data_IF_438823328443
#
_entry.id   IF_438823328443
#
_cell.length_a   1.000
_cell.length_b   1.000
_cell.length_c   1.000
_cell.angle_alpha   90.00
_cell.angle_beta   90.00
_cell.angle_gamma   90.00
#
_symmetry.space_group_name_H-M   'P 1'
#
loop_
_entity.id
_entity.type
_entity.pdbx_description
1 polymer ?
#
# COMPACT_ATOMS: atom_id res chain seq x y z
N UNK A 1 5.48 -5.16 -18.67
CA UNK A 1 7.26 -4.93 -18.64
C UNK A 1 7.00 -6.12 -16.99
N UNK A 2 8.55 -6.30 -16.63
CA UNK A 2 8.84 -7.36 -15.63
C UNK A 2 8.72 -6.73 -14.49
N UNK A 3 9.36 -5.42 -14.18
CA UNK A 3 9.26 -4.61 -13.03
C UNK A 3 7.92 -4.52 -12.26
N UNK A 4 6.80 -3.93 -13.34
CA UNK A 4 5.36 -4.14 -12.43
C UNK A 4 5.21 -5.77 -12.36
N UNK A 5 5.52 -6.68 -12.71
CA UNK A 5 5.49 -8.36 -12.79
C UNK A 5 5.52 -8.72 -11.12
N UNK A 6 6.30 -7.69 -11.04
CA UNK A 6 6.91 -8.53 -9.35
C UNK A 6 5.48 -8.11 -8.24
N UNK A 7 5.57 -6.42 -8.67
CA UNK A 7 4.81 -6.13 -7.69
C UNK A 7 3.04 -6.79 -7.86
N UNK A 8 2.58 -6.83 -9.16
CA UNK A 8 1.75 -7.80 -9.20
C UNK A 8 1.21 -9.01 -8.80
N UNK A 9 2.72 -9.93 -9.18
CA UNK A 9 2.90 -10.93 -8.66
C UNK A 9 2.80 -10.97 -6.88
N UNK A 10 3.29 -10.27 -6.31
CA UNK A 10 3.08 -10.27 -4.51
C UNK A 10 1.70 -9.85 -4.28
N UNK A 11 0.90 -9.11 -4.93
CA UNK A 11 -0.39 -8.44 -4.64
C UNK A 11 -1.02 -9.27 -4.75
N UNK A 12 -1.11 -10.43 -5.93
CA UNK A 12 -1.75 -11.71 -6.17
C UNK A 12 -1.67 -12.47 -5.02
N UNK A 13 -0.57 -12.55 -4.73
CA UNK A 13 0.11 -13.97 -3.78
C UNK A 13 -0.31 -13.47 -2.22
N UNK A 14 0.04 -12.34 -1.91
CA UNK A 14 -0.73 -11.53 -0.07
C UNK A 14 -2.30 -11.89 -0.59
N UNK A 15 -3.36 -11.57 -2.05
CA UNK A 15 -4.53 -11.50 -1.92
C UNK A 15 -5.03 -13.14 -1.67
N UNK A 16 -4.28 -13.94 -2.15
CA UNK A 16 -4.41 -15.32 -1.74
C UNK A 16 -5.01 -15.82 -0.27
N UNK A 17 -3.20 -15.32 0.19
CA UNK A 17 -3.42 -15.76 1.41
C UNK A 17 -2.60 -14.53 2.51
N UNK A 18 -3.89 -13.59 2.85
CA UNK A 18 -2.89 -12.50 3.68
C UNK A 18 -2.31 -12.88 5.24
N UNK A 19 -0.97 -12.44 5.07
CA UNK A 19 -0.54 -12.16 6.22
C UNK A 19 -0.21 -13.77 6.03
N UNK A 20 0.38 -14.85 5.16
CA UNK A 20 0.70 -16.21 5.61
C UNK A 20 1.76 -15.98 4.47
N UNK A 21 2.23 -14.84 3.85
CA UNK A 21 3.62 -14.82 2.84
C UNK A 21 5.25 -14.25 3.42
N UNK A 22 5.77 -14.33 2.96
CA UNK A 22 6.99 -13.55 3.19
C UNK A 22 6.59 -11.89 2.63
N UNK A 23 5.86 -11.45 2.12
CA UNK A 23 5.49 -10.33 1.61
C UNK A 23 4.60 -9.50 2.64
N UNK A 24 5.00 -9.42 3.73
CA UNK A 24 4.59 -8.58 4.82
C UNK A 24 5.48 -8.03 5.51
N UNK A 25 5.32 -6.84 5.51
CA UNK A 25 4.85 -5.89 4.67
C UNK A 25 5.08 -6.03 3.28
N UNK A 26 3.83 -5.66 2.04
CA UNK A 26 4.11 -5.19 1.08
C UNK A 26 4.10 -3.61 0.95
N UNK A 27 5.61 -3.60 0.42
CA UNK A 27 5.56 -1.80 -0.23
C UNK A 27 5.92 -1.83 -1.56
N UNK A 28 4.68 -0.87 -1.71
CA UNK A 28 4.44 -0.66 -3.41
C UNK A 28 4.90 0.96 -3.55
N UNK A 29 6.19 1.31 -3.97
CA UNK A 29 6.44 2.41 -4.20
C UNK A 29 6.65 2.85 -5.75
N UNK A 30 6.66 4.46 -5.77
CA UNK A 30 7.06 4.74 -7.10
C UNK A 30 6.22 6.17 -7.46
N UNK A 31 6.82 6.86 -8.66
CA UNK A 31 6.27 8.09 -8.64
C UNK A 31 5.28 8.41 -9.06
N UNK A 32 4.41 9.79 -8.99
CA UNK A 32 2.86 10.09 -8.82
C UNK A 32 2.51 9.66 -10.19
N UNK A 33 1.38 9.06 -9.78
CA UNK A 33 0.63 8.82 -11.10
C UNK A 33 1.24 7.30 -11.80
N UNK A 34 1.87 6.40 -11.04
CA UNK A 34 2.34 5.64 -11.82
C UNK A 34 1.11 4.07 -11.50
N UNK A 35 0.06 4.41 -10.38
CA UNK A 35 -0.91 3.32 -10.43
C UNK A 35 -0.78 2.77 -8.85
N UNK A 36 0.08 3.35 -8.17
CA UNK A 36 0.34 2.23 -7.02
C UNK A 36 -1.01 2.43 -6.06
N UNK A 37 -2.09 3.46 -6.14
CA UNK A 37 -3.60 3.44 -5.11
C UNK A 37 -4.16 2.69 -5.85
N UNK A 38 -3.97 2.59 -6.54
CA UNK A 38 -5.01 1.65 -7.80
C UNK A 38 -4.24 -0.05 -7.36
N UNK A 39 -3.41 -0.21 -7.43
CA UNK A 39 -2.34 -1.66 -7.13
C UNK A 39 -3.00 -1.82 -5.77
N UNK A 40 -3.37 -0.71 -5.08
CA UNK A 40 -3.43 -1.27 -3.18
C UNK A 40 -4.78 -1.74 -3.22
N UNK A 41 -5.76 -0.85 -3.91
CA UNK A 41 -7.23 -0.90 -3.60
C UNK A 41 -7.59 -2.70 -4.63
N UNK A 42 -7.05 -2.58 -5.60
CA UNK A 42 -7.33 -4.15 -6.52
C UNK A 42 -6.80 -5.10 -5.70
N UNK A 43 -5.65 -5.02 -4.51
CA UNK A 43 -5.54 -6.19 -3.56
C UNK A 43 -6.45 -6.05 -2.72
N UNK A 44 -6.66 -4.95 -2.11
CA UNK A 44 -7.97 -5.06 -0.99
C UNK A 44 -9.42 -5.92 -1.58
N UNK A 45 -9.55 -5.28 -2.85
CA UNK A 45 -10.86 -5.99 -3.19
C UNK A 45 -10.54 -7.68 -3.53
N UNK A 46 -9.34 -7.92 -3.72
CA UNK A 46 -8.72 -9.20 -4.34
C UNK A 46 -9.25 -9.93 -2.54
N UNK A 47 -8.86 -9.65 -1.69
CA UNK A 47 -8.68 -10.20 -0.75
C UNK A 47 -9.84 -10.39 -0.33
N UNK A 48 -10.85 -9.02 0.03
CA UNK A 48 -12.44 -9.22 0.17
C UNK A 48 -12.92 -10.03 -0.50
N UNK A 49 -12.60 -10.71 -1.53
CA UNK A 49 -13.60 -11.46 -2.55
C UNK A 49 -13.33 -12.56 -2.17
N UNK A 50 -12.09 -12.84 -1.55
CA UNK A 50 -11.52 -14.28 -1.81
C UNK A 50 -11.64 -15.07 0.07
N UNK A 51 -11.96 -13.88 1.01
CA UNK A 51 -12.00 -14.04 2.20
C UNK A 51 -12.63 -12.71 3.09
N UNK A 52 -13.65 -13.41 2.62
CA UNK A 52 -15.31 -12.43 2.66
C UNK A 52 -15.14 -11.96 4.17
N UNK A 53 -14.66 -12.77 5.67
CA UNK A 53 -14.97 -13.08 6.96
C UNK A 53 -13.70 -12.33 7.33
N UNK A 54 -12.18 -11.60 6.71
CA UNK A 54 -11.49 -10.65 6.98
C UNK A 54 -12.43 -9.38 7.00
N UNK A 55 -11.64 -8.60 7.91
CA UNK A 55 -11.92 -6.96 8.19
C UNK A 55 -10.73 -6.50 7.35
N UNK A 56 -11.07 -5.62 5.85
CA UNK A 56 -9.75 -4.71 5.12
C UNK A 56 -10.26 -3.76 5.34
N UNK A 57 -9.34 -2.75 5.76
CA UNK A 57 -9.14 -1.57 5.64
C UNK A 57 -8.06 -0.73 4.77
N UNK A 58 -8.80 0.36 4.30
CA UNK A 58 -7.53 0.86 2.90
C UNK A 58 -7.80 2.75 3.42
N UNK A 59 -6.86 3.22 4.10
CA UNK A 59 -6.79 4.17 4.33
C UNK A 59 -5.80 4.96 3.94
N UNK A 60 -5.81 6.39 3.62
CA UNK A 60 -4.82 7.22 3.31
C UNK A 60 -4.22 7.43 4.76
N UNK A 61 -2.43 7.78 4.42
CA UNK A 61 -1.42 7.83 5.73
C UNK A 61 -2.41 9.44 6.20
N UNK A 62 -3.13 10.56 5.24
CA UNK A 62 -3.76 11.57 5.77
C UNK A 62 -4.58 11.56 6.90
N UNK A 63 -5.45 10.95 6.37
CA UNK A 63 -6.83 10.39 7.17
C UNK A 63 -6.40 9.35 8.30
N UNK A 64 -5.26 9.15 8.40
CA UNK A 64 -5.34 8.20 9.22
C UNK A 64 -4.45 9.19 10.34
N UNK A 65 -3.90 10.30 10.18
CA UNK A 65 -3.31 11.31 10.90
C UNK A 65 -4.25 12.36 11.17
N UNK A 66 -5.49 12.25 10.52
CA UNK A 66 -6.23 13.42 10.96
C UNK A 66 -7.31 12.67 12.36
N UNK A 67 -7.35 11.44 11.73
CA UNK A 67 -8.11 10.10 13.05
C UNK A 67 -6.94 10.67 14.59
N UNK A 68 -5.93 10.42 14.20
CA UNK A 68 -5.26 10.26 15.43
C UNK A 68 -4.96 11.52 16.40
N UNK A 69 -4.94 12.53 15.84
CA UNK A 69 -5.17 13.73 16.01
C UNK A 69 -6.64 14.26 16.60
N UNK A 70 -8.00 13.86 16.23
CA UNK A 70 -8.52 13.56 16.67
C UNK A 70 -9.26 12.94 18.16
N UNK A 71 -8.56 11.80 17.69
CA UNK A 71 -8.06 10.93 19.26
C UNK A 71 -7.21 11.36 20.52
N UNK A 72 -6.42 11.82 19.96
CA UNK A 72 -5.91 12.64 21.20
C UNK A 72 -6.61 14.01 21.25
N UNK A 73 -7.40 14.42 20.97
CA UNK A 73 -8.66 16.03 21.33
C UNK A 73 -9.19 15.39 22.33
N UNK A 74 -10.03 14.05 21.65
CA UNK A 74 -10.99 13.66 22.25
C UNK A 74 -10.93 12.62 23.85
N UNK A 75 -9.73 12.15 23.87
CA UNK A 75 -8.93 11.37 24.41
C UNK A 75 -9.28 10.14 24.43
N UNK A 76 -9.57 9.27 23.09
CA UNK A 76 -9.95 8.48 22.69
C UNK A 76 -9.19 7.60 22.01
N UNK A 77 -7.60 7.78 22.30
CA UNK A 77 -6.54 7.27 21.90
C UNK A 77 -6.21 5.63 22.00
N UNK A 78 -6.69 5.32 23.18
CA UNK A 78 -6.60 4.05 23.17
C UNK A 78 -7.99 2.83 21.94
N UNK A 79 -9.06 3.53 21.95
CA UNK A 79 -9.98 3.21 21.16
C UNK A 79 -9.52 3.37 19.88
N UNK A 80 -8.48 4.35 19.41
CA UNK A 80 -8.16 4.27 17.59
C UNK A 80 -7.08 3.41 18.02
N UNK A 81 -6.36 3.17 18.97
CA UNK A 81 -5.44 2.28 18.79
C UNK A 81 -6.18 0.79 18.18
N UNK A 82 -6.82 0.55 19.46
CA UNK A 82 -7.84 -0.90 19.49
C UNK A 82 -8.59 -1.20 18.35
N UNK A 83 -9.03 -0.13 17.71
CA UNK A 83 -9.46 -0.18 16.50
C UNK A 83 -8.99 -1.11 15.27
N UNK A 84 -7.38 -0.33 14.89
CA UNK A 84 -6.50 -1.08 14.31
C UNK A 84 -6.20 -2.26 14.23
N UNK A 85 -5.98 -2.29 15.65
CA UNK A 85 -5.21 -3.45 15.81
C UNK A 85 -6.32 -4.81 15.48
N UNK A 86 -7.90 -4.73 15.52
CA UNK A 86 -8.62 -5.90 15.21
C UNK A 86 -8.68 -6.01 13.57
N UNK A 87 -8.02 -5.03 12.59
CA UNK A 87 -8.11 -5.05 11.63
C UNK A 87 -6.94 -6.55 11.07
N UNK A 88 -7.56 -7.22 10.25
CA UNK A 88 -7.24 -8.34 9.22
C UNK A 88 -5.91 -7.67 8.42
N UNK A 89 -6.43 -6.98 7.48
CA UNK A 89 -5.61 -6.32 6.38
C UNK A 89 -5.82 -4.93 6.49
N UNK A 90 -4.71 -4.39 6.56
CA UNK A 90 -4.47 -2.63 6.92
C UNK A 90 -3.57 -2.40 5.58
N UNK A 91 -4.28 -1.25 4.46
CA UNK A 91 -3.41 -0.89 3.55
C UNK A 91 -3.60 0.41 3.65
N UNK A 92 -2.27 1.11 3.79
CA UNK A 92 -1.99 2.70 4.03
C UNK A 92 -1.28 2.98 3.18
N UNK A 93 -1.85 4.19 2.44
CA UNK A 93 -1.37 4.89 0.73
C UNK A 93 -0.77 6.11 1.32
N UNK A 94 0.48 5.98 0.55
CA UNK A 94 1.33 7.48 0.89
C UNK A 94 2.10 7.61 1.91
N UNK A 95 3.01 6.51 2.76
CA UNK A 95 3.07 6.68 4.11
C UNK A 95 4.46 7.77 3.88
N UNK A 96 4.93 8.03 3.31
CA UNK A 96 5.92 9.40 3.24
C UNK A 96 5.51 10.64 3.61
N UNK A 97 3.89 10.66 4.13
CA UNK A 97 3.22 11.84 4.44
C UNK A 97 3.62 11.89 5.79
N UNK A 98 4.15 10.81 6.57
CA UNK A 98 4.48 10.34 8.13
C UNK A 98 5.43 11.17 8.26
N UNK A 99 6.65 11.69 6.99
CA UNK A 99 7.63 12.27 7.69
C UNK A 99 7.68 13.72 8.00
N UNK A 100 8.49 13.44 9.43
CA UNK A 100 8.74 14.29 10.24
C UNK A 100 7.62 14.70 11.39
N UNK A 101 6.80 13.74 11.10
CA UNK A 101 5.17 13.58 12.46
C UNK A 101 5.76 12.35 13.41
N UNK A 102 6.38 13.16 14.08
CA UNK A 102 6.88 12.35 15.20
C UNK A 102 5.41 11.48 16.13
N UNK A 103 4.85 12.01 16.79
CA UNK A 103 3.90 11.22 16.85
C UNK A 103 3.09 10.47 16.32
N UNK A 104 2.65 10.40 15.60
CA UNK A 104 2.13 10.36 14.63
C UNK A 104 2.87 9.13 14.06
N UNK A 105 3.87 8.74 13.40
CA UNK A 105 4.62 7.28 13.47
C UNK A 105 4.90 6.80 14.72
N UNK A 106 4.69 7.27 15.86
CA UNK A 106 4.87 6.16 17.07
C UNK A 106 3.75 5.53 17.15
N UNK A 107 2.99 5.93 16.90
CA UNK A 107 1.28 5.43 16.55
C UNK A 107 0.88 4.72 15.80
N UNK A 108 1.91 5.25 14.45
CA UNK A 108 1.45 3.90 13.37
C UNK A 108 2.00 2.90 13.40
N UNK A 109 3.53 3.15 13.85
CA UNK A 109 4.60 1.72 13.99
C UNK A 109 3.80 1.25 15.69
N UNK A 110 3.40 1.39 15.97
CA UNK A 110 2.72 0.64 17.44
C UNK A 110 1.67 -0.62 16.77
N UNK A 111 1.05 0.46 16.20
CA UNK A 111 0.12 -0.78 15.51
C UNK A 111 0.81 -1.60 14.31
N UNK A 112 1.61 -1.06 13.75
CA UNK A 112 2.34 -2.42 12.70
C UNK A 112 2.61 -3.11 13.20
N UNK A 113 3.96 -3.14 13.99
CA UNK A 113 4.42 -3.84 14.88
C UNK A 113 3.36 -4.96 15.69
N UNK A 114 2.00 -4.52 15.94
CA UNK A 114 0.96 -5.46 16.30
C UNK A 114 0.32 -6.29 15.36
N UNK A 115 0.32 -5.81 14.48
CA UNK A 115 -0.65 -6.44 13.12
C UNK A 115 0.50 -7.30 12.43
N UNK A 116 1.41 -6.98 12.55
CA UNK A 116 2.83 -7.73 11.87
C UNK A 116 2.97 -8.98 13.03
N UNK A 117 3.12 -9.27 13.95
CA UNK A 117 3.69 -10.03 15.20
C UNK A 117 2.08 -10.91 15.36
N UNK A 118 1.27 -10.67 15.12
CA UNK A 118 -0.18 -11.27 15.04
C UNK A 118 -0.49 -11.96 13.26
N UNK A 119 0.29 -12.00 12.81
CA UNK A 119 -0.19 -12.46 11.45
C UNK A 119 -0.75 -11.67 10.29
N UNK A 120 -1.27 -10.41 10.89
CA UNK A 120 -1.90 -9.90 9.87
C UNK A 120 -1.31 -9.03 8.90
N UNK A 121 -1.99 -9.19 7.73
CA UNK A 121 -1.47 -8.24 6.43
C UNK A 121 -0.98 -6.81 6.47
N UNK A 122 0.10 -6.37 5.99
CA UNK A 122 0.07 -4.72 5.94
C UNK A 122 0.64 -4.88 4.32
N UNK A 123 0.18 -3.62 3.86
CA UNK A 123 -0.03 -3.11 2.23
C UNK A 123 0.24 -1.72 2.46
N UNK A 124 1.68 -1.31 1.85
CA UNK A 124 1.96 0.31 1.91
C UNK A 124 2.21 0.69 0.73
N UNK A 125 1.86 1.78 -0.15
CA UNK A 125 2.00 2.52 -1.07
C UNK A 125 3.23 4.04 -0.31
N UNK A 126 4.20 4.35 -1.20
CA UNK A 126 4.87 5.38 -1.16
C UNK A 126 5.18 5.74 -2.37
N UNK A 127 5.68 7.27 -2.75
CA UNK A 127 6.10 7.76 -3.58
C UNK A 127 7.56 7.37 -3.74
N UNK A 128 8.28 7.22 -2.42
CA UNK A 128 9.64 6.90 -2.39
C UNK A 128 10.19 5.20 -2.16
N UNK A 129 11.38 5.09 -2.14
CA UNK A 129 12.00 3.66 -1.68
C UNK A 129 11.95 4.38 -0.19
N UNK A 130 12.09 3.26 1.01
CA UNK A 130 12.36 3.15 2.39
C UNK A 130 14.21 3.83 2.34
N UNK A 131 14.65 3.95 1.65
CA UNK A 131 16.27 4.22 1.68
C UNK A 131 16.25 5.54 1.25
N UNK A 132 15.28 5.88 0.26
CA UNK A 132 15.48 7.73 0.06
C UNK A 132 14.45 8.32 1.20
N UNK A 133 13.70 7.87 2.11
CA UNK A 133 12.46 8.68 2.76
C UNK A 133 13.58 9.38 4.00
N UNK A 134 13.18 10.17 3.86
CA UNK A 134 13.54 11.54 5.11
C UNK A 134 12.51 11.39 5.96
N UNK A 135 13.02 12.16 7.39
CA UNK A 135 11.76 12.22 8.41
C UNK A 135 11.70 11.08 9.25
N UNK A 136 12.18 10.09 9.09
CA UNK A 136 11.88 8.79 9.99
C UNK A 136 13.31 8.00 10.43
N UNK A 137 13.61 7.95 11.73
CA UNK A 137 14.69 7.26 11.97
C UNK A 137 15.26 5.88 11.47
N UNK A 138 16.18 5.58 11.02
CA UNK A 138 16.17 4.64 10.33
C UNK A 138 15.83 2.85 10.91
N UNK A 139 15.56 3.36 12.13
CA UNK A 139 14.86 1.55 12.96
C UNK A 139 13.26 1.91 12.86
N UNK A 140 13.11 2.71 11.72
CA UNK A 140 11.58 2.86 11.68
C UNK A 140 11.21 2.40 10.22
N UNK A 141 12.78 2.68 9.59
CA UNK A 141 12.38 2.84 7.98
C UNK A 141 12.85 0.77 7.93
N UNK A 142 13.75 0.65 8.31
CA UNK A 142 14.03 -0.98 8.24
C UNK A 142 12.94 -1.82 8.51
N UNK A 143 11.85 -1.37 9.47
CA UNK A 143 10.48 -2.11 9.41
C UNK A 143 9.85 -2.37 7.73
N UNK A 144 9.70 -1.50 7.21
CA UNK A 144 9.61 -1.36 5.96
C UNK A 144 10.32 -2.77 5.41
N UNK A 145 10.93 -3.15 5.12
CA UNK A 145 12.18 -3.55 4.79
C UNK A 145 11.59 -5.24 4.84
N UNK A 146 11.06 -5.44 6.22
CA UNK A 146 10.65 -6.79 6.43
C UNK A 146 10.35 -7.25 6.10
N UNK A 147 9.21 -6.86 4.77
CA UNK A 147 8.37 -8.08 3.77
C UNK A 147 9.39 -7.38 2.49
N UNK A 148 8.06 -7.30 1.11
CA UNK A 148 8.89 -6.85 -0.12
C UNK A 148 8.53 -5.74 -0.29
N UNK A 149 9.85 -4.88 -0.98
CA UNK A 149 9.54 -3.52 -1.64
C UNK A 149 9.75 -4.07 -2.94
N UNK A 150 8.92 -3.33 -3.53
CA UNK A 150 8.27 -3.91 -5.41
C UNK A 150 8.25 -2.10 -5.82
N UNK A 151 9.21 -2.38 -7.03
CA UNK A 151 8.47 -0.68 -7.31
C UNK A 151 8.20 -0.50 -8.53
N UNK A 152 7.13 0.47 -9.21
CA UNK A 152 6.37 0.81 -9.94
C UNK A 152 7.10 1.17 -11.03
N UNK A 153 7.01 1.53 -11.97
CA UNK A 153 8.21 2.29 -13.12
C UNK A 153 7.30 2.82 -14.70
N UNK A 154 7.22 3.80 -14.73
CA UNK A 154 7.26 4.70 -15.77
C UNK A 154 6.74 3.61 -17.00
N UNK A 155 8.47 2.96 -17.56
CA UNK A 155 8.67 2.76 -18.85
C UNK A 155 7.64 1.47 -19.17
N UNK A 156 7.50 0.48 -18.39
CA UNK A 156 6.25 -0.66 -18.31
C UNK A 156 4.87 0.43 -18.43
N UNK A 157 4.47 1.17 -18.05
CA UNK A 157 3.24 1.87 -17.76
C UNK A 157 3.25 2.44 -19.65
N UNK A 158 4.32 3.01 -20.20
CA UNK A 158 4.49 3.15 -21.31
C UNK A 158 4.48 2.45 -22.72
N UNK A 159 4.94 1.01 -21.88
CA UNK A 159 5.18 0.20 -23.15
C UNK A 159 3.71 -0.36 -23.09
N UNK A 160 2.96 -0.86 -22.03
CA UNK A 160 2.03 -1.35 -21.93
C UNK A 160 0.74 -0.09 -22.70
N UNK A 161 0.47 0.82 -23.03
CA UNK A 161 -0.31 1.79 -23.51
C UNK A 161 0.00 1.97 -24.98
N UNK A 162 1.31 1.58 -25.31
CA UNK A 162 2.15 1.42 -26.66
C UNK A 162 1.23 0.35 -27.56
N UNK A 163 1.51 -1.16 -26.43
CA UNK A 163 1.18 -2.05 -26.99
C UNK A 163 -0.48 -2.14 -27.53
N UNK A 164 -1.19 -1.62 -26.14
CA UNK A 164 -2.80 -1.96 -26.16
C UNK A 164 -3.18 -0.69 -27.53
N UNK A 165 -2.73 0.21 -27.58
CA UNK A 165 -3.24 1.49 -28.42
C UNK A 165 -2.63 0.82 -30.33
N UNK A 166 -1.81 -0.10 -30.27
CA UNK A 166 -0.88 -0.75 -31.63
C UNK A 166 -2.38 -1.90 -31.87
N UNK A 167 -2.66 -2.35 -30.58
CA UNK A 167 -3.79 -3.65 -31.14
C UNK A 167 -4.95 -2.80 -31.58
N UNK A 168 -5.68 -1.76 -30.41
CA UNK A 168 -6.73 -1.42 -31.00
C UNK A 168 -6.81 -0.36 -32.34
N UNK A 169 -5.62 -0.14 -32.70
CA UNK A 169 -5.79 0.37 -34.13
C UNK A 169 -5.74 -0.60 -35.11
N UNK A 170 -5.41 -2.00 -34.52
CA UNK A 170 -5.29 -3.07 -36.12
C UNK A 170 -6.81 -3.62 -35.62
N UNK A 171 -7.73 -2.81 -34.70
CA UNK A 171 -9.01 -3.72 -35.20
C UNK A 171 -9.49 -2.40 -34.91
N UNK A 172 -9.44 -1.00 -35.34
CA UNK A 172 -10.51 -0.03 -35.63
C UNK A 172 -10.79 0.55 -34.80
N UNK A 173 -10.50 0.48 -33.49
CA UNK A 173 -10.69 0.90 -32.28
C UNK A 173 -9.93 1.90 -31.40
N UNK A 174 -10.22 3.04 -31.05
CA UNK A 174 -9.94 3.63 -29.99
C UNK A 174 -10.57 3.61 -28.98
N UNK A 175 -9.82 4.45 -27.58
CA UNK A 175 -9.98 4.46 -26.59
C UNK A 175 -8.90 5.86 -25.87
N UNK A 176 -9.43 6.72 -25.16
CA UNK A 176 -9.15 7.50 -24.22
C UNK A 176 -7.79 6.58 -23.62
N UNK A 177 -6.67 8.10 -23.34
CA UNK A 177 -5.70 7.32 -22.54
C UNK A 177 -5.72 6.87 -20.96
N UNK A 178 -6.51 7.18 -20.71
CA UNK A 178 -7.22 6.62 -19.23
C UNK A 178 -8.47 5.79 -18.94
N UNK A 179 -8.12 5.38 -19.85
CA UNK A 179 -8.96 4.06 -20.11
C UNK A 179 -7.53 3.18 -20.22
N UNK A 180 -6.57 3.14 -20.85
CA UNK A 180 -5.57 1.92 -21.40
C UNK A 180 -4.66 2.12 -20.11
N UNK A 181 -4.35 2.62 -19.11
CA UNK A 181 -3.95 2.51 -17.99
C UNK A 181 -4.28 1.25 -16.80
#
# INVERSE_FOLDING_TARGET
GDCNRLARSAGFAVAEKPGGTAFNPLLIYGGVGLGKTHLGHSIGIAIKDRHPNKTVLYVSSEKFTHQFIDSVKNNSTNDFIHFYQMIDVLIIDDVQFFAGKEKTQDVFFHIFNHLHQTGKQLVLTSDKAPVEMQGMEQRRLSRFKWGLSAELQMADLETRIAILNKKMYSDGIELPSEVVE
#
